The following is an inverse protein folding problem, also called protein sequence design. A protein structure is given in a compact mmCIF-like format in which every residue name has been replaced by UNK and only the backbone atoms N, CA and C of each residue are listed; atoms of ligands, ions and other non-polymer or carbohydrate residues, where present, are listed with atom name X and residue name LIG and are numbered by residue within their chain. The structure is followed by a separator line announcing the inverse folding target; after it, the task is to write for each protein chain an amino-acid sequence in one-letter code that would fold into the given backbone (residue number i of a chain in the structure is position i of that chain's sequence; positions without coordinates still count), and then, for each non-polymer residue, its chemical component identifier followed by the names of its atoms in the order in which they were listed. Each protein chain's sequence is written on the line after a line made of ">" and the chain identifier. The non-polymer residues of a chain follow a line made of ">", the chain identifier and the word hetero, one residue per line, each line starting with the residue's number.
data_IF_906351318156
#
_entry.id   IF_906351318156
#
_cell.length_a   1.000
_cell.length_b   1.000
_cell.length_c   1.000
_cell.angle_alpha   90.00
_cell.angle_beta   90.00
_cell.angle_gamma   90.00
#
_symmetry.space_group_name_H-M   'P 1'
#
loop_
_entity.id
_entity.type
_entity.pdbx_description
1 polymer ?
#
# COMPACT_ATOMS: atom_id res chain seq x y z
N UNK A 1 -8.04 16.92 12.06
CA UNK A 1 -8.66 16.19 11.07
C UNK A 1 -8.07 14.94 11.29
N UNK A 2 -8.85 13.96 11.50
CA UNK A 2 -8.14 12.64 11.75
C UNK A 2 -8.82 11.90 10.67
N UNK A 3 -7.82 10.42 9.87
CA UNK A 3 -8.25 9.66 8.97
C UNK A 3 -7.49 8.07 9.24
N UNK A 4 -8.15 7.01 8.92
CA UNK A 4 -7.59 5.66 8.93
C UNK A 4 -6.99 5.40 7.55
N UNK A 5 -5.48 4.97 7.90
CA UNK A 5 -4.80 4.70 6.91
C UNK A 5 -4.32 3.06 6.67
N UNK A 6 -5.92 2.63 6.15
CA UNK A 6 -5.89 0.80 6.38
C UNK A 6 -4.33 0.25 5.68
N UNK A 7 -3.80 -0.96 6.34
CA UNK A 7 -3.08 -1.93 6.03
C UNK A 7 -3.77 -2.52 5.00
N UNK A 8 -2.48 -3.23 3.69
CA UNK A 8 -3.00 -4.08 2.62
C UNK A 8 -2.51 -5.37 2.72
N UNK A 9 -3.06 -6.35 2.48
CA UNK A 9 -2.36 -7.62 2.27
C UNK A 9 -2.32 -7.49 0.83
N UNK A 10 -1.01 -8.61 0.39
CA UNK A 10 -1.20 -9.23 -1.33
C UNK A 10 -1.87 -10.96 -0.79
N UNK A 11 -3.27 -11.69 -1.41
CA UNK A 11 -3.41 -12.80 -1.37
C UNK A 11 -2.91 -13.52 -1.76
N UNK A 12 -2.39 -13.30 -3.23
CA UNK A 12 -2.09 -13.82 -4.03
C UNK A 12 -0.98 -12.41 -4.76
N UNK A 13 0.13 -13.34 -5.21
CA UNK A 13 1.66 -12.32 -5.61
C UNK A 13 2.19 -13.56 -6.30
N UNK A 14 2.37 -12.93 -7.78
CA UNK A 14 3.41 -13.83 -8.81
C UNK A 14 4.29 -12.62 -9.45
N UNK A 15 5.43 -13.27 -9.46
CA UNK A 15 6.52 -12.47 -10.52
C UNK A 15 6.17 -13.29 -12.13
N UNK A 16 6.27 -12.29 -12.68
CA UNK A 16 5.72 -13.14 -13.97
C UNK A 16 6.62 -12.83 -15.37
N UNK A 17 7.63 -12.03 -14.78
CA UNK A 17 9.13 -11.80 -15.46
C UNK A 17 9.99 -10.22 -14.74
N UNK A 18 11.11 -9.86 -15.58
CA UNK A 18 11.93 -8.89 -15.44
C UNK A 18 11.94 -7.67 -16.33
N UNK A 19 11.54 -6.39 -15.83
CA UNK A 19 11.58 -5.40 -16.59
C UNK A 19 13.00 -5.02 -17.35
N UNK A 20 13.12 -4.22 -18.28
CA UNK A 20 14.30 -3.43 -18.74
C UNK A 20 14.69 -2.53 -17.48
N UNK A 21 13.96 -1.78 -16.86
CA UNK A 21 14.08 -1.19 -15.56
C UNK A 21 14.56 -1.52 -14.65
N UNK A 22 15.18 -3.14 -14.67
CA UNK A 22 15.79 -3.82 -13.17
C UNK A 22 14.49 -4.34 -12.32
N UNK A 23 13.40 -3.68 -12.48
CA UNK A 23 12.37 -4.63 -11.68
C UNK A 23 11.44 -5.60 -12.58
N UNK A 24 10.77 -6.27 -11.38
CA UNK A 24 9.77 -7.19 -11.85
C UNK A 24 8.59 -6.96 -12.38
N UNK A 25 8.09 -8.03 -13.40
CA UNK A 25 6.49 -7.27 -13.78
C UNK A 25 5.52 -8.98 -12.43
N UNK A 26 4.44 -8.13 -12.05
CA UNK A 26 3.98 -8.66 -11.04
C UNK A 26 2.57 -8.41 -11.44
N UNK A 27 1.86 -9.78 -11.16
CA UNK A 27 0.49 -10.53 -11.07
C UNK A 27 -0.18 -10.23 -9.54
N UNK A 28 -1.22 -9.65 -9.21
CA UNK A 28 -1.38 -10.04 -7.95
C UNK A 28 -3.16 -9.48 -7.40
N UNK A 29 -3.17 -10.30 -6.64
CA UNK A 29 -4.91 -10.21 -6.15
C UNK A 29 -4.44 -9.45 -4.21
N UNK A 30 -4.82 -8.00 -4.43
CA UNK A 30 -4.58 -7.12 -2.74
C UNK A 30 -5.81 -7.02 -2.55
N UNK A 31 -5.84 -6.48 -0.88
CA UNK A 31 -7.42 -6.21 -0.43
C UNK A 31 -6.71 -5.11 0.56
N UNK A 32 -7.68 -4.81 0.86
CA UNK A 32 -7.14 -4.02 2.55
C UNK A 32 -7.52 -4.76 4.15
N UNK A 33 -6.51 -4.97 4.65
CA UNK A 33 -6.90 -5.61 5.98
C UNK A 33 -7.72 -4.15 6.46
N UNK A 34 -8.38 -5.09 8.20
CA UNK A 34 -8.96 -4.10 8.81
C UNK A 34 -8.40 -3.67 9.88
N UNK A 35 -6.93 -3.64 9.90
CA UNK A 35 -6.17 -3.08 10.72
C UNK A 35 -5.82 -1.70 10.08
N UNK A 36 -5.43 -0.84 10.49
CA UNK A 36 -5.03 0.82 9.78
C UNK A 36 -4.35 1.54 11.32
N UNK A 37 -3.47 1.92 10.62
CA UNK A 37 -2.63 4.01 11.35
C UNK A 37 -4.17 4.63 11.12
N UNK A 38 -3.99 5.58 12.39
CA UNK A 38 -4.39 6.37 12.64
C UNK A 38 -3.67 7.74 12.44
N UNK A 39 -4.05 8.21 11.29
CA UNK A 39 -3.17 9.73 10.78
C UNK A 39 -4.08 10.91 11.61
N UNK A 40 -3.40 11.85 12.41
CA UNK A 40 -4.03 12.84 12.51
C UNK A 40 -3.19 14.18 12.00
N UNK A 41 -3.78 15.23 11.70
CA UNK A 41 -3.47 16.36 11.19
C UNK A 41 -3.72 17.83 11.62
N UNK A 42 -3.28 18.86 11.44
CA UNK A 42 -3.60 19.70 12.06
C UNK A 42 -2.54 21.01 11.55
N UNK A 43 -2.73 22.12 11.45
CA UNK A 43 -2.46 23.05 10.69
C UNK A 43 -0.96 23.57 11.51
N UNK A 44 0.25 23.92 10.96
CA UNK A 44 1.27 23.92 12.17
C UNK A 44 1.59 26.23 12.00
N UNK A 45 2.17 26.59 12.84
CA UNK A 45 2.30 28.12 12.57
C UNK A 45 3.81 28.18 11.56
N UNK A 46 3.74 29.47 11.08
CA UNK A 46 4.38 29.84 10.20
C UNK A 46 5.36 30.32 10.21
#
# INVERSE_FOLDING_TARGET
>A
MSVLARAKVNLALQVTGRRADGYHLLDSLVVFASIADRISVAPAEA
#
